data_IF_773539844714
#
_entry.id   IF_773539844714
#
_cell.length_a   1.000
_cell.length_b   1.000
_cell.length_c   1.000
_cell.angle_alpha   90.00
_cell.angle_beta   90.00
_cell.angle_gamma   90.00
#
_symmetry.space_group_name_H-M   'P 1'
#
loop_
_entity.id
_entity.type
_entity.pdbx_description
1 polymer ?
#
# COMPACT_ATOMS: atom_id res chain seq x y z
N UNK A 1 -44.63 9.45 10.29
CA UNK A 1 -42.86 8.33 11.26
C UNK A 1 -41.65 8.62 10.66
N UNK A 2 -40.98 9.31 11.53
CA UNK A 2 -39.53 9.68 11.49
C UNK A 2 -38.89 8.81 11.32
N UNK A 3 -38.01 8.43 10.04
CA UNK A 3 -37.26 7.61 10.42
C UNK A 3 -36.00 8.34 10.71
N UNK A 4 -35.58 7.21 11.46
CA UNK A 4 -34.31 7.41 12.72
C UNK A 4 -32.78 6.77 11.68
N UNK A 5 -32.00 7.61 10.67
CA UNK A 5 -31.07 7.05 10.65
C UNK A 5 -30.06 6.71 11.81
N UNK A 6 -29.94 5.48 12.05
CA UNK A 6 -28.72 5.22 13.14
C UNK A 6 -27.23 5.67 12.72
N UNK A 7 -27.41 6.78 13.32
CA UNK A 7 -25.59 7.58 13.43
C UNK A 7 -25.11 6.18 14.34
N UNK A 8 -24.37 5.25 13.67
CA UNK A 8 -23.43 3.95 14.53
C UNK A 8 -21.88 5.29 15.04
N UNK A 9 -21.84 4.92 16.01
CA UNK A 9 -20.24 5.37 16.41
C UNK A 9 -19.27 4.68 16.33
N UNK A 10 -18.41 5.77 15.96
CA UNK A 10 -16.85 4.81 15.77
C UNK A 10 -16.46 3.15 16.59
N UNK A 11 -16.57 3.74 17.99
CA UNK A 11 -16.57 2.23 18.49
C UNK A 11 -17.90 1.13 18.01
N UNK A 12 -18.65 1.02 16.96
CA UNK A 12 -19.50 0.23 15.97
C UNK A 12 -18.88 -0.60 15.11
N UNK A 13 -17.64 0.14 14.77
CA UNK A 13 -17.00 0.32 13.39
C UNK A 13 -15.67 -0.71 14.53
N UNK A 14 -15.05 -0.56 15.08
CA UNK A 14 -13.98 -1.72 15.79
C UNK A 14 -14.44 -2.64 16.22
N UNK A 15 -16.25 -2.75 17.11
CA UNK A 15 -16.00 -4.28 17.54
C UNK A 15 -16.52 -5.41 16.38
N UNK A 16 -16.78 -4.79 15.65
CA UNK A 16 -16.87 -5.75 14.28
C UNK A 16 -15.58 -6.09 13.52
N UNK A 17 -14.12 -5.28 13.97
CA UNK A 17 -12.93 -5.54 13.49
C UNK A 17 -12.42 -6.81 14.81
N UNK A 18 -13.12 -7.79 15.26
CA UNK A 18 -12.37 -8.46 16.09
C UNK A 18 -11.04 -9.22 15.98
N UNK A 19 -10.47 -9.30 16.63
CA UNK A 19 -8.76 -9.73 16.85
C UNK A 19 -9.42 -11.00 16.13
N UNK A 20 -9.36 -11.23 14.70
CA UNK A 20 -9.50 -12.94 13.95
C UNK A 20 -8.05 -13.41 14.30
N UNK A 21 -7.91 -14.58 14.64
CA UNK A 21 -6.92 -15.33 14.46
C UNK A 21 -6.42 -15.42 12.59
N UNK A 22 -5.06 -15.44 12.25
CA UNK A 22 -4.84 -16.05 10.98
C UNK A 22 -5.57 -16.94 10.45
N UNK A 23 -6.15 -17.87 11.04
CA UNK A 23 -6.68 -18.97 10.74
C UNK A 23 -7.93 -18.67 10.28
N UNK A 24 -8.99 -17.92 10.60
CA UNK A 24 -10.02 -17.25 10.70
C UNK A 24 -10.21 -16.27 9.35
N UNK A 25 -9.23 -15.62 8.90
CA UNK A 25 -9.13 -14.35 8.04
C UNK A 25 -9.04 -15.39 6.14
N UNK A 26 -9.88 -15.54 5.58
CA UNK A 26 -10.28 -16.05 4.41
C UNK A 26 -10.03 -15.31 3.20
N UNK A 27 -9.15 -15.26 1.99
CA UNK A 27 -9.16 -14.83 1.06
C UNK A 27 -9.79 -15.49 -0.23
N UNK A 28 -10.69 -15.47 -1.09
CA UNK A 28 -11.24 -15.81 -2.14
C UNK A 28 -10.40 -15.65 -3.37
N UNK A 29 -10.67 -16.47 -4.31
CA UNK A 29 -10.79 -16.43 -6.10
C UNK A 29 -11.02 -14.90 -5.93
N UNK A 30 -10.94 -14.11 -7.21
CA UNK A 30 -11.49 -12.90 -7.43
C UNK A 30 -12.75 -13.67 -8.46
N UNK A 31 -13.98 -13.68 -8.09
CA UNK A 31 -15.03 -14.32 -8.74
C UNK A 31 -15.68 -12.83 -8.94
N UNK A 32 -15.60 -12.10 -10.15
CA UNK A 32 -16.22 -11.16 -10.49
C UNK A 32 -17.55 -11.71 -10.64
N UNK A 33 -18.69 -10.93 -10.38
CA UNK A 33 -20.05 -11.33 -10.27
C UNK A 33 -20.81 -10.67 -11.82
N UNK A 34 -20.44 -10.03 -12.60
CA UNK A 34 -21.28 -9.50 -13.64
C UNK A 34 -21.29 -10.25 -15.09
N UNK A 35 -22.05 -10.21 -15.96
CA UNK A 35 -22.32 -10.99 -17.18
C UNK A 35 -22.16 -9.79 -18.29
N UNK A 36 -22.08 -8.91 -18.02
CA UNK A 36 -21.43 -7.54 -19.28
C UNK A 36 -20.37 -7.78 -19.79
N UNK A 37 -19.52 -8.79 -19.72
CA UNK A 37 -18.11 -8.45 -20.27
C UNK A 37 -17.56 -9.87 -20.56
N UNK A 38 -18.45 -10.69 -21.24
CA UNK A 38 -18.35 -11.69 -21.80
C UNK A 38 -17.10 -12.58 -22.49
N UNK A 39 -16.82 -11.67 -23.33
CA UNK A 39 -15.62 -11.17 -24.01
C UNK A 39 -14.16 -11.34 -23.37
N UNK A 40 -14.19 -10.74 -21.94
CA UNK A 40 -13.44 -10.45 -21.25
C UNK A 40 -12.89 -11.80 -20.61
N UNK A 41 -13.80 -12.68 -20.43
CA UNK A 41 -13.36 -14.50 -19.66
C UNK A 41 -11.94 -14.62 -19.97
N UNK A 42 -11.52 -14.42 -21.28
CA UNK A 42 -10.18 -14.66 -22.00
C UNK A 42 -9.43 -13.70 -21.44
N UNK A 43 -9.32 -12.76 -20.86
CA UNK A 43 -8.38 -11.93 -20.65
C UNK A 43 -8.61 -11.40 -19.18
N UNK A 44 -8.39 -11.95 -17.94
CA UNK A 44 -9.11 -12.09 -16.88
C UNK A 44 -8.62 -10.98 -15.63
N UNK A 45 -6.94 -10.60 -15.93
CA UNK A 45 -7.33 -9.34 -15.36
C UNK A 45 -7.31 -8.30 -15.49
N UNK A 46 -7.46 -7.24 -17.15
CA UNK A 46 -8.45 -6.56 -17.36
C UNK A 46 -9.57 -6.36 -16.61
N UNK A 47 -10.27 -7.69 -17.04
CA UNK A 47 -11.35 -8.12 -16.78
C UNK A 47 -11.59 -7.39 -15.36
N UNK A 48 -10.84 -8.34 -14.30
CA UNK A 48 -10.64 -7.72 -12.82
C UNK A 48 -10.51 -6.03 -12.53
N UNK A 49 -9.86 -5.62 -13.22
CA UNK A 49 -9.10 -4.21 -12.60
C UNK A 49 -10.38 -3.48 -13.42
N UNK A 50 -11.25 -3.37 -14.45
CA UNK A 50 -12.73 -2.72 -14.65
C UNK A 50 -13.65 -3.50 -14.08
N UNK A 51 -13.94 -4.14 -13.47
CA UNK A 51 -14.90 -5.29 -12.11
C UNK A 51 -14.37 -3.63 -11.10
N UNK A 52 -13.44 -3.91 -10.58
CA UNK A 52 -13.22 -2.97 -9.34
C UNK A 52 -13.22 -1.57 -9.94
N UNK A 53 -13.01 -1.14 -11.27
CA UNK A 53 -13.40 0.09 -11.44
C UNK A 53 -15.02 0.58 -11.44
N UNK A 54 -15.62 -0.39 -12.01
CA UNK A 54 -16.54 -0.26 -12.03
C UNK A 54 -17.48 -0.11 -10.82
N UNK A 55 -16.91 -0.89 -9.77
CA UNK A 55 -17.82 -0.75 -7.98
C UNK A 55 -17.17 -0.03 -7.87
N UNK A 56 -15.70 0.42 -7.35
CA UNK A 56 -15.32 1.60 -6.38
C UNK A 56 -14.70 2.51 -7.12
N UNK A 57 -14.93 2.75 -8.43
CA UNK A 57 -14.02 4.06 -9.23
C UNK A 57 -12.70 4.31 -9.13
N UNK A 58 -12.03 3.19 -8.94
CA UNK A 58 -10.42 3.02 -9.17
C UNK A 58 -10.13 3.26 -10.70
N UNK A 59 -10.13 4.24 -11.26
CA UNK A 59 -9.37 4.36 -12.76
C UNK A 59 -8.11 4.25 -12.61
N UNK A 60 -8.25 2.86 -13.02
CA UNK A 60 -6.69 1.68 -13.27
C UNK A 60 -6.42 2.13 -14.71
N UNK A 61 -7.34 2.77 -15.87
CA UNK A 61 -6.26 3.42 -16.67
C UNK A 61 -5.45 4.16 -16.75
N UNK A 62 -5.57 5.06 -15.89
CA UNK A 62 -4.16 6.10 -15.24
C UNK A 62 -3.38 5.89 -14.84
N UNK A 63 -3.22 4.54 -14.20
CA UNK A 63 -1.98 3.80 -13.30
C UNK A 63 -1.46 3.15 -14.70
N UNK A 64 -2.12 2.74 -15.25
CA UNK A 64 -1.51 2.38 -16.52
C UNK A 64 -0.94 3.36 -17.74
N UNK A 65 -1.54 4.21 -17.96
CA UNK A 65 -0.85 5.51 -18.21
C UNK A 65 0.39 6.22 -17.46
N UNK A 66 0.57 5.80 -16.34
CA UNK A 66 1.38 6.31 -15.59
C UNK A 66 2.94 5.34 -15.75
N UNK A 67 2.41 4.04 -16.16
CA UNK A 67 3.72 2.95 -15.81
C UNK A 67 3.84 2.61 -17.15
N UNK A 68 3.05 2.06 -17.99
CA UNK A 68 3.40 2.20 -19.40
C UNK A 68 4.52 3.38 -20.37
N UNK A 69 4.96 2.94 -20.81
CA UNK A 69 5.99 3.45 -21.93
C UNK A 69 5.71 3.60 -22.72
N UNK A 70 4.40 2.80 -23.64
CA UNK A 70 4.56 2.96 -24.72
C UNK A 70 3.28 3.01 -25.50
N UNK A 71 2.24 3.24 -24.28
CA UNK A 71 -0.08 3.14 -25.04
C UNK A 71 0.14 4.01 -23.70
N UNK A 72 -0.65 5.14 -24.18
CA UNK A 72 -1.82 6.01 -23.71
C UNK A 72 -2.98 5.72 -24.04
N UNK A 73 -3.81 5.35 -22.44
CA UNK A 73 -5.48 5.26 -22.75
C UNK A 73 -5.90 6.29 -22.86
N UNK A 74 -6.98 6.77 -23.41
CA UNK A 74 -8.14 7.72 -23.34
C UNK A 74 -9.12 7.37 -22.29
N UNK A 75 -9.92 8.16 -21.97
CA UNK A 75 -11.07 8.03 -20.92
C UNK A 75 -12.11 7.66 -21.91
N UNK A 76 -12.38 6.67 -22.25
CA UNK A 76 -13.17 5.97 -23.01
C UNK A 76 -14.27 5.19 -22.46
N UNK A 77 -15.42 5.56 -22.06
CA UNK A 77 -16.41 4.43 -21.64
C UNK A 77 -16.27 3.09 -22.41
N UNK A 78 -16.28 1.96 -21.67
CA UNK A 78 -15.99 0.45 -22.48
C UNK A 78 -17.60 0.74 -22.82
N UNK A 79 -18.07 1.16 -23.99
CA UNK A 79 -19.20 -0.29 -24.71
C UNK A 79 -18.91 -1.24 -25.01
N UNK A 80 -19.76 -2.46 -25.21
CA UNK A 80 -19.99 -3.38 -25.30
C UNK A 80 -18.86 -4.43 -25.80
N UNK A 81 -17.47 -3.94 -26.26
CA UNK A 81 -16.01 -4.24 -26.73
C UNK A 81 -14.60 -3.68 -26.22
N UNK A 82 -14.15 -3.92 -25.39
CA UNK A 82 -12.80 -3.27 -24.81
C UNK A 82 -11.49 -3.09 -26.14
N UNK A 83 -11.45 -1.95 -26.40
CA UNK A 83 -10.16 -2.02 -27.58
C UNK A 83 -9.34 -2.73 -27.32
N UNK A 84 -8.30 -2.58 -28.15
CA UNK A 84 -7.30 -3.73 -27.98
C UNK A 84 -6.02 -3.05 -27.70
N UNK A 85 -6.38 -2.02 -27.87
CA UNK A 85 -5.12 -0.89 -27.03
C UNK A 85 -5.21 -1.15 -25.36
N UNK A 86 -6.12 -0.99 -24.82
CA UNK A 86 -6.84 -1.02 -23.68
C UNK A 86 -6.33 -2.90 -22.74
N UNK A 87 -6.36 -4.02 -23.72
CA UNK A 87 -5.86 -5.07 -23.29
C UNK A 87 -4.52 -5.19 -23.41
N UNK A 88 -3.43 -4.55 -24.38
CA UNK A 88 -2.49 -4.35 -24.34
C UNK A 88 -1.90 -3.77 -23.21
N UNK A 89 -2.28 -2.56 -22.83
CA UNK A 89 -1.79 -1.60 -21.94
C UNK A 89 -1.94 -2.35 -20.45
N UNK A 90 -3.48 -3.17 -20.49
CA UNK A 90 -3.00 -3.55 -19.21
C UNK A 90 -2.03 -5.43 -18.66
N UNK A 91 -1.79 -5.49 -20.41
CA UNK A 91 -0.73 -6.53 -20.42
C UNK A 91 0.49 -5.99 -20.22
N UNK A 92 0.72 -4.83 -20.78
CA UNK A 92 1.88 -3.88 -20.30
C UNK A 92 2.49 -3.77 -18.46
N UNK A 93 1.26 -3.38 -18.04
CA UNK A 93 0.74 -2.86 -16.78
C UNK A 93 1.37 -4.17 -15.64
N UNK A 94 0.76 -5.48 -16.11
CA UNK A 94 0.82 -6.87 -15.52
C UNK A 94 2.10 -7.30 -15.29
N UNK A 95 3.49 -6.82 -16.37
CA UNK A 95 4.11 -7.56 -16.75
C UNK A 95 5.39 -6.58 -15.95
N UNK A 96 4.99 -5.05 -15.73
CA UNK A 96 5.73 -4.20 -15.28
C UNK A 96 5.77 -4.86 -13.58
N UNK A 97 4.12 -5.04 -13.17
CA UNK A 97 3.93 -5.26 -11.64
C UNK A 97 4.31 -6.72 -11.59
N UNK A 98 4.62 -7.62 -12.47
CA UNK A 98 4.54 -9.07 -12.38
C UNK A 98 6.20 -9.05 -11.86
N UNK A 99 6.95 -7.52 -11.90
CA UNK A 99 8.90 -7.90 -11.88
C UNK A 99 9.11 -8.21 -10.34
N UNK A 100 9.84 -9.38 -9.79
CA UNK A 100 10.79 -9.57 -8.60
C UNK A 100 11.67 -8.96 -8.56
N UNK A 101 12.06 -8.72 -7.06
CA UNK A 101 14.11 -8.59 -6.74
C UNK A 101 14.25 -9.64 -7.11
N UNK A 102 15.48 -9.75 -7.64
CA UNK A 102 16.41 -11.43 -7.39
C UNK A 102 17.44 -10.38 -6.72
N UNK A 103 17.81 -11.11 -5.66
CA UNK A 103 19.09 -11.06 -4.77
C UNK A 103 20.12 -11.59 -5.12
N UNK A 104 21.30 -10.10 -5.58
CA UNK A 104 22.16 -10.30 -5.84
C UNK A 104 23.22 -11.20 -5.37
N UNK A 105 22.96 -11.18 -4.02
CA UNK A 105 23.67 -11.82 -3.17
C UNK A 105 23.45 -12.45 -2.25
N UNK A 106 23.41 -13.86 -1.93
CA UNK A 106 22.80 -14.44 -0.74
C UNK A 106 24.33 -14.54 0.26
N UNK A 107 24.69 -13.89 1.15
CA UNK A 107 25.11 -14.49 2.36
C UNK A 107 24.24 -14.87 3.26
N UNK A 108 24.19 -16.33 3.54
CA UNK A 108 23.52 -17.19 3.94
C UNK A 108 23.49 -17.29 5.64
N UNK A 109 24.20 -16.50 6.51
CA UNK A 109 24.71 -16.66 7.70
C UNK A 109 24.38 -15.29 8.40
N UNK A 110 23.56 -14.20 8.22
CA UNK A 110 23.36 -12.77 8.90
C UNK A 110 22.47 -13.31 10.37
N UNK A 111 23.14 -12.70 11.43
CA UNK A 111 22.93 -12.89 12.80
C UNK A 111 22.21 -11.79 12.83
N UNK A 112 20.73 -11.63 13.04
CA UNK A 112 20.09 -10.45 13.42
C UNK A 112 20.87 -9.79 14.68
N UNK A 113 20.60 -10.09 15.80
CA UNK A 113 21.29 -9.45 16.84
C UNK A 113 23.07 -9.03 16.61
N UNK A 114 23.56 -9.26 15.54
CA UNK A 114 24.67 -8.23 15.36
C UNK A 114 24.44 -7.28 14.12
N UNK A 115 24.94 -6.23 15.25
CA UNK A 115 24.74 -4.63 14.56
C UNK A 115 25.63 -4.87 12.94
N UNK A 116 26.39 -5.62 12.60
CA UNK A 116 27.03 -5.09 11.08
C UNK A 116 26.15 -6.24 10.17
N UNK A 117 25.93 -7.09 11.06
CA UNK A 117 25.00 -8.24 10.04
C UNK A 117 23.65 -7.37 9.66
N UNK A 118 23.04 -6.42 10.67
CA UNK A 118 21.53 -5.84 10.93
C UNK A 118 22.15 -4.39 9.61
N UNK A 119 23.37 -3.95 9.63
CA UNK A 119 23.14 -2.85 8.80
C UNK A 119 23.29 -3.44 7.86
N UNK A 120 24.74 -5.00 7.44
CA UNK A 120 24.12 -5.31 5.74
C UNK A 120 23.02 -5.49 5.21
N UNK A 121 22.02 -6.09 6.04
CA UNK A 121 20.92 -6.67 5.79
C UNK A 121 19.49 -5.36 5.57
N UNK A 122 20.14 -4.20 6.32
CA UNK A 122 19.31 -2.78 5.75
C UNK A 122 20.02 -2.55 4.34
N UNK A 123 21.53 -2.38 4.44
CA UNK A 123 22.08 -1.89 3.14
C UNK A 123 21.23 -2.50 1.84
N UNK A 124 21.42 -4.07 1.88
CA UNK A 124 20.41 -5.08 1.03
C UNK A 124 19.06 -4.66 0.83
N UNK A 125 18.33 -4.12 1.64
CA UNK A 125 16.55 -3.58 1.58
C UNK A 125 16.74 -2.18 1.00
N UNK A 126 17.69 -1.66 1.47
CA UNK A 126 17.79 -0.10 0.57
C UNK A 126 18.15 -0.39 -1.08
N UNK A 127 18.98 -1.14 -1.22
CA UNK A 127 18.63 -1.70 -2.74
C UNK A 127 17.85 -2.14 -3.49
N UNK A 128 17.13 -3.15 -2.49
CA UNK A 128 15.61 -3.36 -3.30
C UNK A 128 15.10 -1.95 -3.20
N UNK A 129 14.48 -1.27 -2.52
CA UNK A 129 13.97 -0.15 -2.39
C UNK A 129 14.22 0.92 -3.87
N UNK A 130 15.71 0.89 -4.08
CA UNK A 130 15.93 1.45 -5.16
C UNK A 130 15.43 0.64 -6.51
N UNK A 131 16.02 -0.77 -6.26
CA UNK A 131 15.31 -0.90 -7.19
C UNK A 131 13.46 -0.90 -7.73
N UNK A 132 13.05 -1.36 -6.56
CA UNK A 132 11.29 -1.44 -6.68
C UNK A 132 10.99 0.28 -7.46
N UNK A 133 11.86 1.50 -6.60
CA UNK A 133 11.52 2.86 -7.18
C UNK A 133 11.85 3.25 -8.59
N UNK A 134 13.13 2.31 -8.75
CA UNK A 134 13.45 2.38 -10.98
C UNK A 134 12.13 1.40 -11.33
N UNK A 135 12.00 0.17 -11.25
CA UNK A 135 10.96 -0.68 -11.87
C UNK A 135 9.56 -0.46 -11.93
N UNK A 136 8.79 0.24 -10.85
CA UNK A 136 7.61 0.44 -10.84
C UNK A 136 7.64 2.00 -10.76
N UNK A 137 8.21 2.41 -10.83
CA UNK A 137 7.94 4.31 -11.48
C UNK A 137 7.80 4.20 -10.35
N UNK A 138 7.69 3.88 -8.84
CA UNK A 138 7.14 4.71 -8.09
C UNK A 138 7.69 6.37 -7.78
N UNK A 139 8.46 6.72 -8.14
CA UNK A 139 9.49 8.25 -7.83
C UNK A 139 7.97 9.11 -8.72
N UNK A 140 7.19 8.76 -10.02
CA UNK A 140 6.49 9.28 -10.67
C UNK A 140 5.23 9.58 -9.67
N UNK A 141 4.93 7.93 -9.65
CA UNK A 141 3.53 7.70 -8.79
C UNK A 141 3.08 8.27 -7.30
N UNK A 142 4.64 8.56 -6.77
CA UNK A 142 4.83 8.97 -5.62
C UNK A 142 4.80 10.27 -5.38
N UNK A 143 5.64 11.24 -6.35
CA UNK A 143 5.71 12.65 -6.32
C UNK A 143 5.78 13.41 -7.34
N UNK A 144 4.95 12.86 -8.11
CA UNK A 144 4.55 13.68 -9.21
C UNK A 144 3.20 13.80 -9.71
N UNK A 145 2.30 14.09 -9.09
CA UNK A 145 0.66 14.42 -9.65
C UNK A 145 0.36 15.62 -8.99
N UNK A 146 0.95 16.92 -9.86
CA UNK A 146 -0.86 17.90 -10.25
C UNK A 146 -0.89 17.94 -11.33
N UNK A 147 -1.67 17.36 -11.70
CA UNK A 147 -2.32 16.89 -12.68
C UNK A 147 -4.25 17.24 -12.96
N UNK A 148 -4.15 18.64 -13.36
CA UNK A 148 -5.71 18.86 -13.06
C UNK A 148 -6.30 18.38 -13.68
N UNK A 149 -6.35 17.63 -14.88
CA UNK A 149 -6.98 16.67 -15.79
C UNK A 149 -7.11 15.58 -15.10
N UNK A 150 -6.69 14.63 -13.99
CA UNK A 150 -6.99 13.60 -13.82
C UNK A 150 -8.12 13.86 -12.26
N UNK A 151 -7.82 14.90 -12.04
CA UNK A 151 -8.93 15.59 -11.13
C UNK A 151 -10.14 15.81 -12.17
N UNK A 152 -10.47 16.53 -13.00
CA UNK A 152 -11.20 16.38 -13.56
C UNK A 152 -12.10 15.30 -14.08
N UNK A 153 -11.33 14.27 -14.74
CA UNK A 153 -11.54 12.76 -15.13
C UNK A 153 -12.61 11.89 -13.95
N UNK A 154 -11.88 12.04 -12.45
CA UNK A 154 -12.32 11.47 -11.46
C UNK A 154 -14.23 12.26 -11.09
N UNK A 155 -13.90 14.12 -11.05
CA UNK A 155 -15.33 14.77 -10.73
C UNK A 155 -15.87 14.12 -12.03
N UNK A 156 -15.85 14.10 -13.38
CA UNK A 156 -16.80 13.94 -14.26
C UNK A 156 -17.23 12.33 -14.21
N UNK A 157 -16.62 11.52 -14.13
CA UNK A 157 -16.96 9.64 -13.42
C UNK A 157 -17.66 9.73 -12.29
N UNK A 158 -17.61 11.06 -11.35
CA UNK A 158 -18.59 11.33 -10.31
C UNK A 158 -19.90 11.51 -10.68
N UNK A 159 -19.93 12.58 -11.33
CA UNK A 159 -20.82 13.41 -11.75
C UNK A 159 -21.90 12.23 -12.68
N UNK A 160 -21.05 11.08 -13.65
CA UNK A 160 -21.39 10.82 -14.67
C UNK A 160 -22.84 9.85 -13.43
N UNK A 161 -22.02 9.12 -12.37
CA UNK A 161 -23.07 8.68 -11.25
C UNK A 161 -23.85 9.17 -10.17
N UNK A 162 -23.81 9.99 -10.40
CA UNK A 162 -24.63 11.22 -9.29
C UNK A 162 -24.15 11.02 -7.88
N UNK A 163 -23.06 10.96 -7.57
CA UNK A 163 -21.91 10.71 -6.73
C UNK A 163 -21.11 12.68 -6.36
N UNK A 164 -21.10 11.98 -5.22
CA UNK A 164 -20.40 13.72 -4.49
C UNK A 164 -19.08 14.24 -4.93
N UNK A 165 -18.85 15.12 -5.36
CA UNK A 165 -17.27 14.94 -5.75
C UNK A 165 -16.01 14.26 -4.79
N UNK A 166 -16.11 14.54 -3.51
CA UNK A 166 -15.77 14.39 -2.52
C UNK A 166 -15.61 12.97 -2.24
N UNK A 167 -16.51 12.18 -2.90
CA UNK A 167 -16.45 10.59 -2.41
C UNK A 167 -15.84 9.86 -2.84
N UNK A 168 -14.60 9.84 -3.33
CA UNK A 168 -13.54 8.91 -3.80
C UNK A 168 -12.73 8.25 -2.24
N UNK A 169 -12.81 9.34 -0.89
CA UNK A 169 -12.30 8.32 -0.34
C UNK A 169 -13.24 7.66 0.23
N UNK A 170 -14.54 7.66 0.49
CA UNK A 170 -15.42 6.83 1.08
C UNK A 170 -15.66 5.41 0.09
N UNK A 171 -15.38 5.98 -0.94
CA UNK A 171 -14.66 4.31 -2.20
C UNK A 171 -13.65 3.03 -2.04
N UNK A 172 -12.59 4.19 -1.29
CA UNK A 172 -11.73 3.24 -0.51
C UNK A 172 -12.04 2.74 0.64
N UNK A 173 -12.54 3.47 1.80
CA UNK A 173 -13.35 2.77 2.78
C UNK A 173 -14.37 1.78 2.34
N UNK A 174 -15.02 1.68 1.47
CA UNK A 174 -16.00 0.93 1.03
C UNK A 174 -15.43 -0.44 0.37
N UNK A 175 -14.22 -0.13 -0.14
CA UNK A 175 -13.85 -1.20 -0.98
C UNK A 175 -12.64 -2.43 0.37
N UNK A 176 -12.18 -1.52 1.41
CA UNK A 176 -11.15 -2.11 2.30
C UNK A 176 -12.45 -2.99 3.27
N UNK A 177 -13.63 -2.50 3.38
CA UNK A 177 -14.59 -3.07 4.02
C UNK A 177 -15.35 -4.48 2.94
N UNK A 178 -14.86 -4.55 1.97
CA UNK A 178 -15.54 -5.33 1.03
C UNK A 178 -14.90 -6.66 1.37
N UNK A 179 -15.95 -7.42 1.67
CA UNK A 179 -15.47 -9.24 1.43
C UNK A 179 -14.03 -9.81 0.81
N UNK A 180 -13.49 -8.89 -0.22
CA UNK A 180 -12.43 -9.11 -1.32
C UNK A 180 -10.81 -8.46 -0.79
N UNK A 181 -11.42 -7.13 -0.01
CA UNK A 181 -10.13 -6.64 0.74
C UNK A 181 -10.02 -6.21 1.85
N UNK A 182 -10.73 -6.79 2.84
CA UNK A 182 -10.81 -6.72 4.11
C UNK A 182 -9.29 -7.38 4.57
N UNK A 183 -8.95 -8.46 4.24
CA UNK A 183 -7.63 -9.03 4.38
C UNK A 183 -6.68 -7.78 4.48
N UNK A 184 -6.89 -7.08 3.73
CA UNK A 184 -5.92 -5.87 3.52
C UNK A 184 -5.74 -5.31 4.83
N UNK A 185 -7.03 -5.31 5.72
CA UNK A 185 -6.55 -4.45 7.43
C UNK A 185 -6.11 -5.70 8.27
N UNK A 186 -6.30 -6.87 7.94
CA UNK A 186 -5.75 -7.67 8.85
C UNK A 186 -4.26 -7.83 8.55
N UNK A 187 -3.40 -7.63 7.47
CA UNK A 187 -2.05 -7.53 7.03
C UNK A 187 -1.27 -6.23 7.01
N UNK A 188 -2.26 -5.13 7.04
CA UNK A 188 -2.12 -3.69 7.29
C UNK A 188 -2.67 -2.98 8.04
N UNK A 189 -3.08 -3.40 9.23
CA UNK A 189 -4.14 -2.81 10.50
C UNK A 189 -3.45 -1.28 10.66
N UNK A 190 -2.42 -0.37 9.93
CA UNK A 190 -2.85 0.69 10.12
C UNK A 190 -3.28 1.20 9.29
N UNK A 191 -3.93 0.63 8.28
CA UNK A 191 -5.03 1.31 7.55
C UNK A 191 -6.35 1.37 7.76
N UNK A 192 -6.86 1.01 8.95
CA UNK A 192 -7.75 1.16 10.06
C UNK A 192 -7.77 2.99 9.98
N UNK A 193 -6.83 3.70 9.81
CA UNK A 193 -6.46 5.00 10.23
C UNK A 193 -7.50 5.46 9.28
N UNK A 194 -7.77 5.47 8.19
CA UNK A 194 -8.46 5.88 7.20
C UNK A 194 -9.80 6.13 7.60
N UNK A 195 -10.65 5.02 8.17
CA UNK A 195 -11.71 5.15 8.69
C UNK A 195 -11.86 6.31 9.41
N UNK A 196 -11.21 6.79 10.58
CA UNK A 196 -11.16 7.39 11.47
C UNK A 196 -10.84 9.24 10.92
N UNK A 197 -10.29 9.27 10.23
CA UNK A 197 -9.76 10.84 9.56
C UNK A 197 -11.35 12.01 8.65
N UNK A 198 -11.40 12.91 9.53
CA UNK A 198 -12.09 13.80 8.37
C UNK A 198 -12.27 13.93 6.93
N UNK A 199 -12.66 13.91 6.00
CA UNK A 199 -12.80 14.06 4.69
C UNK A 199 -12.17 15.78 4.88
N UNK A 200 -12.69 16.28 5.73
CA UNK A 200 -12.48 18.07 5.35
C UNK A 200 -10.48 18.40 5.52
N UNK A 201 -9.95 17.39 6.67
CA UNK A 201 -9.04 17.55 6.63
C UNK A 201 -8.10 17.56 5.44
N UNK A 202 -8.30 16.76 4.35
CA UNK A 202 -7.12 16.15 3.36
C UNK A 202 -7.24 17.50 1.80
N UNK A 203 -5.67 17.79 1.82
CA UNK A 203 -6.19 18.78 0.41
C UNK A 203 -6.56 17.64 -0.86
N UNK A 204 -6.70 18.48 -1.61
CA UNK A 204 -7.68 17.37 -2.73
C UNK A 204 -6.25 16.20 -3.77
N UNK A 205 -5.01 17.60 -3.58
CA UNK A 205 -3.87 16.67 -4.26
C UNK A 205 -3.09 15.67 -3.75
N UNK A 206 -3.25 15.31 -2.46
CA UNK A 206 -3.34 14.54 -1.25
C UNK A 206 -4.33 13.29 -1.53
N UNK A 207 -5.44 13.55 -1.58
CA UNK A 207 -6.14 12.77 -2.55
C UNK A 207 -6.39 11.76 -3.16
N UNK A 208 -5.92 12.80 -4.38
CA UNK A 208 -5.45 12.37 -5.76
C UNK A 208 -4.39 11.14 -5.27
N UNK A 209 -2.95 11.67 -4.84
CA UNK A 209 -2.31 10.47 -4.51
C UNK A 209 -2.63 9.54 -3.75
N UNK A 210 -3.38 9.45 -3.02
CA UNK A 210 -3.56 8.66 -1.92
C UNK A 210 -4.35 7.24 -2.82
N UNK A 211 -5.30 7.77 -3.36
CA UNK A 211 -5.98 6.87 -4.95
C UNK A 211 -5.29 6.61 -5.82
N UNK A 212 -4.28 6.92 -6.05
CA UNK A 212 -3.19 6.18 -6.76
C UNK A 212 -2.58 5.16 -6.18
N UNK A 213 -2.27 5.22 -4.69
CA UNK A 213 -1.69 4.40 -4.05
C UNK A 213 -2.28 3.19 -4.13
N UNK A 214 -3.70 3.30 -3.49
CA UNK A 214 -4.81 2.54 -3.55
C UNK A 214 -4.95 1.58 -4.52
N UNK A 215 -4.84 1.93 -6.19
CA UNK A 215 -5.09 1.55 -7.25
C UNK A 215 -3.84 0.55 -7.44
N UNK A 216 -2.69 1.73 -7.20
CA UNK A 216 -1.25 0.39 -7.14
C UNK A 216 -1.10 -0.59 -6.34
N UNK A 217 -1.49 -0.35 -4.50
CA UNK A 217 -1.88 -1.97 -4.08
C UNK A 217 -2.86 -3.30 -4.35
N UNK A 218 -3.95 -2.05 -5.15
CA UNK A 218 -4.83 -3.34 -5.35
C UNK A 218 -4.46 -3.81 -6.93
N UNK A 219 -3.78 -3.07 -7.32
CA UNK A 219 -3.49 -3.95 -9.20
C UNK A 219 -2.17 -5.05 -8.85
N UNK A 220 -1.68 -4.47 -7.79
CA UNK A 220 -0.11 -5.28 -7.33
C UNK A 220 -0.89 -7.10 -6.32
N UNK A 221 -1.86 -6.79 -5.65
CA UNK A 221 -2.42 -7.62 -5.45
C UNK A 221 -3.65 -8.74 -5.45
N UNK A 222 -4.07 -8.03 -7.00
CA UNK A 222 -4.62 -8.89 -7.98
C UNK A 222 -4.07 -9.43 -9.00
N UNK A 223 -2.53 -9.01 -9.17
CA UNK A 223 -2.12 -9.78 -10.01
C UNK A 223 -1.57 -11.55 -9.14
N UNK A 224 -1.05 -11.11 -7.79
CA UNK A 224 -0.66 -11.86 -7.12
C UNK A 224 -1.73 -13.35 -7.39
N UNK A 225 -3.07 -12.91 -6.52
CA UNK A 225 -4.59 -13.19 -6.10
C UNK A 225 -5.27 -14.51 -7.60
N UNK A 226 -4.36 -13.60 -8.97
CA UNK A 226 -4.89 -14.11 -9.93
C UNK A 226 -4.37 -15.39 -10.16
N UNK A 227 -3.16 -15.24 -10.07
CA UNK A 227 -1.93 -16.56 -10.11
C UNK A 227 -2.03 -17.73 -9.48
N UNK A 228 -2.62 -16.93 -7.89
CA UNK A 228 -2.19 -18.25 -6.69
C UNK A 228 -4.02 -18.65 -7.28
N UNK A 229 -4.66 -18.49 -7.29
CA UNK A 229 -6.50 -18.76 -7.17
C UNK A 229 -6.62 -19.28 -8.52
N UNK A 230 -5.49 -20.22 -9.61
CA UNK A 230 -6.27 -20.60 -10.62
C UNK A 230 -6.63 -21.80 -10.68
N UNK A 231 -6.33 -22.62 -9.42
CA UNK A 231 -6.82 -24.08 -9.44
C UNK A 231 -7.19 -24.07 -7.69
N UNK A 232 -7.65 -22.92 -7.39
CA UNK A 232 -7.89 -23.11 -6.00
C UNK A 232 -9.37 -21.59 -5.84
N UNK A 233 -9.85 -21.75 -4.97
CA UNK A 233 -11.42 -21.00 -4.70
C UNK A 233 -11.24 -20.36 -3.44
N UNK A 234 -10.54 -20.93 -2.62
CA UNK A 234 -10.24 -19.73 -1.24
C UNK A 234 -9.13 -20.21 -0.58
N UNK A 235 -8.29 -19.32 0.27
CA UNK A 235 -7.11 -20.31 1.06
C UNK A 235 -7.07 -19.11 2.35
N UNK A 236 -6.67 -19.73 3.36
CA UNK A 236 -6.32 -19.15 4.72
C UNK A 236 -5.45 -17.94 4.52
N UNK A 237 -5.22 -16.79 5.36
CA UNK A 237 -4.15 -16.40 5.40
C UNK A 237 -2.97 -16.34 5.91
N UNK A 238 -3.12 -17.65 6.91
CA UNK A 238 -1.84 -18.44 7.35
C UNK A 238 -1.26 -19.37 6.35
N UNK A 239 -1.68 -19.72 5.39
CA UNK A 239 -1.30 -20.25 3.97
C UNK A 239 -0.56 -19.80 3.10
N UNK A 240 -1.06 -18.32 3.17
CA UNK A 240 -0.89 -16.88 2.02
C UNK A 240 0.32 -17.05 2.49
N UNK A 241 0.49 -16.98 3.87
CA UNK A 241 1.94 -16.55 3.93
C UNK A 241 3.30 -17.39 4.58
N UNK A 242 2.85 -18.76 3.64
CA UNK A 242 3.63 -19.74 3.28
C UNK A 242 4.03 -19.99 1.96
N UNK A 243 3.15 -18.75 1.38
CA UNK A 243 3.66 -18.73 -0.01
C UNK A 243 5.07 -17.70 -0.57
N UNK A 244 5.75 -18.04 -1.02
CA UNK A 244 7.16 -17.33 -1.67
C UNK A 244 6.57 -15.82 -2.71
N UNK A 245 5.41 -16.01 -3.30
CA UNK A 245 4.74 -15.49 -4.66
C UNK A 245 4.01 -13.71 -3.43
N UNK A 246 3.35 -14.55 -2.31
CA UNK A 246 2.23 -13.90 -1.62
C UNK A 246 3.84 -13.19 -1.01
N UNK A 247 4.87 -13.16 -0.28
CA UNK A 247 5.24 -12.62 0.87
C UNK A 247 6.11 -11.67 -0.17
N UNK A 248 6.59 -11.85 -1.54
CA UNK A 248 7.30 -11.00 -2.40
C UNK A 248 6.54 -9.66 -2.83
N UNK A 249 5.24 -9.55 -2.52
CA UNK A 249 4.29 -8.40 -2.92
C UNK A 249 4.07 -7.48 -1.70
N UNK A 250 4.92 -8.58 -0.39
CA UNK A 250 4.04 -7.24 0.99
C UNK A 250 4.98 -6.48 1.17
N UNK A 251 6.55 -6.08 1.31
CA UNK A 251 7.32 -5.15 1.25
C UNK A 251 6.94 -3.77 0.18
N UNK A 252 6.19 -4.49 -0.98
CA UNK A 252 5.70 -3.14 -1.79
C UNK A 252 4.58 -2.58 -1.41
N UNK A 253 3.53 -3.38 -0.77
CA UNK A 253 2.55 -2.54 -0.50
C UNK A 253 2.06 -2.05 0.78
N UNK A 254 3.70 -2.97 2.07
CA UNK A 254 3.57 -2.46 3.34
C UNK A 254 4.10 -0.84 2.81
N UNK A 255 5.26 -0.71 2.03
CA UNK A 255 5.52 0.86 1.33
C UNK A 255 4.68 1.69 0.41
N UNK A 256 3.75 1.03 -0.18
CA UNK A 256 2.76 2.04 -0.09
C UNK A 256 1.80 2.52 0.47
N UNK A 257 1.49 2.06 1.38
CA UNK A 257 0.99 1.88 2.85
C UNK A 257 1.32 2.82 3.83
N UNK A 258 2.77 3.05 3.91
CA UNK A 258 3.47 3.85 4.59
C UNK A 258 3.24 5.13 3.64
N UNK A 259 3.11 5.55 2.25
CA UNK A 259 2.55 6.66 2.01
C UNK A 259 1.58 7.22 2.04
N UNK A 260 0.71 6.21 2.13
CA UNK A 260 -0.64 6.39 2.33
C UNK A 260 -1.12 7.57 3.28
N UNK A 261 0.10 7.09 4.53
CA UNK A 261 -0.82 7.09 5.96
C UNK A 261 0.10 8.80 6.33
N UNK A 262 1.18 8.84 5.37
CA UNK A 262 1.88 9.94 4.96
C UNK A 262 1.62 11.06 5.05
N UNK A 263 0.53 10.86 3.61
CA UNK A 263 -0.13 11.77 2.82
C UNK A 263 -1.73 12.27 3.51
N UNK A 264 -2.36 11.49 4.01
CA UNK A 264 -3.40 11.58 4.97
C UNK A 264 -2.87 12.73 6.33
N UNK A 265 -1.59 12.92 6.57
CA UNK A 265 -0.82 13.46 7.66
C UNK A 265 -1.30 13.92 9.18
N UNK A 266 -1.41 12.32 9.58
CA UNK A 266 -1.62 12.21 10.96
C UNK A 266 -0.73 11.40 11.29
N UNK A 267 -0.10 11.00 11.08
CA UNK A 267 1.31 10.17 11.81
C UNK A 267 2.41 11.35 12.20
N UNK A 268 2.88 10.36 13.75
CA UNK A 268 4.01 10.89 14.02
C UNK A 268 4.93 10.61 13.43
N UNK A 269 6.46 10.95 13.99
CA UNK A 269 7.59 10.85 12.80
C UNK A 269 8.19 9.38 13.48
N UNK A 270 7.85 9.13 14.60
CA UNK A 270 8.00 7.83 15.31
C UNK A 270 7.16 6.78 14.86
N UNK A 271 6.20 7.07 14.43
CA UNK A 271 5.18 6.40 13.50
C UNK A 271 5.70 6.23 12.57
N UNK A 272 6.45 7.04 11.71
CA UNK A 272 6.85 6.92 10.53
C UNK A 272 8.11 6.00 10.32
N UNK A 273 8.80 6.09 11.44
CA UNK A 273 10.16 5.64 11.78
C UNK A 273 9.80 3.85 11.83
N UNK A 274 8.85 3.34 12.59
CA UNK A 274 8.08 1.95 13.05
C UNK A 274 7.83 1.12 11.48
N UNK A 275 6.94 2.24 10.65
CA UNK A 275 6.73 1.84 9.22
C UNK A 275 7.92 1.30 7.95
N UNK A 276 9.15 2.39 8.52
CA UNK A 276 9.96 1.58 7.75
C UNK A 276 10.58 0.30 8.53
N UNK A 277 10.34 -0.05 9.58
CA UNK A 277 10.90 -0.96 9.98
C UNK A 277 9.92 -1.81 9.81
N UNK A 278 9.02 -1.64 9.89
CA UNK A 278 7.53 -3.10 9.48
C UNK A 278 8.31 -3.44 7.65
N UNK A 279 8.46 -1.91 6.77
CA UNK A 279 8.72 -2.64 5.96
C UNK A 279 9.98 -3.15 5.76
N UNK A 280 11.09 -3.45 6.42
CA UNK A 280 12.00 -3.90 6.05
C UNK A 280 11.79 -5.18 6.61
N UNK A 281 10.92 -5.32 7.95
CA UNK A 281 10.67 -7.18 8.44
C UNK A 281 10.12 -7.48 7.30
N UNK A 282 9.08 -6.98 6.72
CA UNK A 282 8.27 -8.00 5.17
C UNK A 282 9.40 -8.40 4.19
N UNK A 283 10.22 -7.29 3.96
CA UNK A 283 11.53 -7.10 3.36
C UNK A 283 11.97 -8.70 3.79
N UNK A 284 12.65 -8.95 5.27
CA UNK A 284 13.40 -10.07 5.51
C UNK A 284 12.31 -11.23 5.36
N UNK A 285 10.90 -10.97 5.49
CA UNK A 285 10.15 -12.19 5.57
C UNK A 285 9.85 -13.04 4.03
N UNK A 286 9.85 -12.07 2.95
CA UNK A 286 10.02 -12.08 1.55
C UNK A 286 11.35 -12.89 1.25
N UNK A 287 12.75 -12.15 1.16
CA UNK A 287 13.90 -12.84 0.63
C UNK A 287 14.91 -13.77 1.31
N UNK A 288 14.84 -13.61 3.12
CA UNK A 288 15.13 -14.14 4.31
C UNK A 288 14.60 -14.95 5.03
N UNK A 289 13.21 -15.31 4.78
CA UNK A 289 12.40 -16.23 5.48
C UNK A 289 12.88 -17.12 6.78
N UNK A 290 14.12 -17.99 6.30
CA UNK A 290 14.61 -18.59 7.37
C UNK A 290 15.28 -17.45 8.46
N UNK A 291 15.57 -16.01 8.49
CA UNK A 291 16.11 -15.15 9.34
C UNK A 291 14.24 -14.91 10.20
N UNK A 292 13.38 -14.75 8.95
CA UNK A 292 12.12 -14.06 9.72
C UNK A 292 11.62 -15.46 10.59
N UNK A 293 11.53 -16.28 10.27
CA UNK A 293 10.84 -17.81 11.31
C UNK A 293 11.60 -17.92 12.34
N UNK A 294 13.01 -17.75 12.68
CA UNK A 294 13.58 -18.18 13.74
C UNK A 294 13.53 -17.16 14.88
N UNK A 295 13.08 -15.59 14.34
CA UNK A 295 12.70 -14.59 15.49
C UNK A 295 11.57 -14.50 15.91
N UNK A 296 10.76 -14.48 16.39
CA UNK A 296 9.45 -14.88 16.41
C UNK A 296 8.78 -12.84 16.67
N UNK A 297 10.25 -12.17 17.44
CA UNK A 297 9.61 -11.21 17.47
C UNK A 297 9.22 -10.20 16.16
N UNK A 298 10.14 -10.50 14.90
CA UNK A 298 9.76 -10.18 13.93
C UNK A 298 8.09 -10.10 12.95
N UNK A 299 7.57 -11.20 13.78
CA UNK A 299 6.55 -11.48 13.71
C UNK A 299 5.64 -10.65 14.55
N UNK A 300 5.90 -10.22 15.53
CA UNK A 300 5.37 -9.35 16.75
C UNK A 300 5.31 -7.80 15.72
N UNK A 301 6.78 -7.75 14.80
CA UNK A 301 6.58 -6.18 14.38
C UNK A 301 5.80 -5.76 13.62
N UNK A 302 4.91 -7.33 12.47
CA UNK A 302 4.03 -7.33 11.45
C UNK A 302 2.74 -7.46 12.16
N UNK A 303 2.51 -7.82 13.18
CA UNK A 303 1.22 -8.22 13.75
C UNK A 303 0.55 -7.05 13.71
N UNK A 304 -0.97 -6.95 13.94
CA UNK A 304 -1.86 -6.41 14.45
C UNK A 304 -2.32 -6.01 16.22
N UNK A 305 -1.36 -7.13 16.76
CA UNK A 305 -1.66 -6.97 17.90
C UNK A 305 -1.03 -5.41 19.50
N UNK A 306 -0.71 -4.72 18.64
CA UNK A 306 0.29 -3.22 18.84
C UNK A 306 -0.88 -2.33 18.46
N UNK A 307 -2.06 -2.26 17.85
CA UNK A 307 -2.69 -0.63 17.56
C UNK A 307 -3.47 -0.33 18.23
N UNK A 308 -3.57 0.15 19.64
CA UNK A 308 -4.30 1.36 20.66
C UNK A 308 -4.10 2.38 19.51
N UNK A 309 -5.95 2.87 19.29
CA UNK A 309 -5.55 3.96 18.97
C UNK A 309 -6.02 5.10 20.07
N UNK A 310 -4.69 5.87 19.66
CA UNK A 310 -5.20 7.04 20.83
C UNK A 310 -5.79 8.09 19.94
N UNK A 311 -6.84 9.02 20.24
CA UNK A 311 -7.38 9.90 19.82
C UNK A 311 -7.04 11.29 20.61
N UNK A 312 -5.99 11.93 20.04
CA UNK A 312 -5.63 13.42 20.82
C UNK A 312 -6.53 14.27 19.95
N UNK A 313 -7.27 14.84 20.73
CA UNK A 313 -8.63 16.09 20.66
C UNK A 313 -7.31 17.22 20.58
N UNK A 314 -7.70 17.94 19.76
CA UNK A 314 -7.04 19.32 19.73
C UNK A 314 -8.20 20.40 19.66
N UNK A 315 -8.50 21.50 20.18
CA UNK A 315 -9.22 22.42 20.06
C UNK A 315 -10.00 22.36 18.75
N UNK A 316 -11.56 22.48 18.58
CA UNK A 316 -12.55 22.99 17.96
C UNK A 316 -12.55 22.74 16.59
N UNK A 317 -11.07 22.89 15.82
CA UNK A 317 -11.09 22.62 14.18
C UNK A 317 -9.78 21.55 13.71
N UNK A 318 -9.11 20.94 14.67
CA UNK A 318 -8.28 20.43 14.22
C UNK A 318 -7.69 19.25 13.67
N UNK A 319 -6.67 18.70 12.87
CA UNK A 319 -6.41 17.55 12.16
C UNK A 319 -6.23 16.19 13.37
N UNK A 320 -7.00 14.88 13.41
CA UNK A 320 -6.27 13.74 14.40
C UNK A 320 -4.85 13.67 14.11
N UNK A 321 -4.22 13.83 14.82
CA UNK A 321 -2.56 13.25 14.77
C UNK A 321 -2.97 11.90 15.49
N UNK A 322 -2.48 11.16 15.08
CA UNK A 322 -1.88 9.53 15.80
C UNK A 322 -0.57 9.76 16.79
N UNK A 323 -1.07 9.64 17.87
CA UNK A 323 0.28 11.00 18.36
C UNK A 323 0.74 9.46 19.10
N UNK A 324 0.66 8.45 19.27
CA UNK A 324 1.61 6.94 20.04
C UNK A 324 0.85 5.71 19.32
N UNK A 325 2.36 5.01 19.41
CA UNK A 325 1.94 3.53 19.30
C UNK A 325 2.29 2.95 20.88
N UNK A 326 1.57 2.35 21.50
CA UNK A 326 2.35 1.83 22.49
C UNK A 326 2.37 0.22 22.59
N UNK A 327 3.83 -0.03 21.83
CA UNK A 327 4.49 -1.22 21.81
C UNK A 327 4.48 -1.60 23.41
N UNK A 328 4.44 -3.10 23.76
CA UNK A 328 4.16 -3.71 24.70
C UNK A 328 5.51 -3.10 25.65
N UNK A 329 6.31 -3.01 26.48
CA UNK A 329 7.49 -2.80 27.09
C UNK A 329 8.36 -4.13 27.08
N UNK A 330 7.99 -4.69 26.08
CA UNK A 330 8.93 -5.68 25.65
C UNK A 330 9.54 -5.19 24.42
N UNK A 331 8.72 -4.73 23.53
CA UNK A 331 9.29 -4.72 22.52
C UNK A 331 10.12 -3.53 22.51
N UNK A 332 9.92 -2.36 23.51
CA UNK A 332 10.95 -1.30 23.25
C UNK A 332 12.42 -1.72 24.21
N UNK A 333 12.31 -2.68 25.14
CA UNK A 333 13.73 -3.60 25.43
C UNK A 333 14.37 -4.55 24.83
N UNK A 334 13.58 -4.90 23.81
CA UNK A 334 14.60 -5.13 22.35
C UNK A 334 15.16 -4.42 21.60
N UNK A 335 16.62 -5.27 22.10
CA UNK A 335 18.27 -4.47 21.41
C UNK A 335 18.18 -4.17 19.89
N UNK A 336 17.36 -5.23 19.38
CA UNK A 336 17.03 -5.09 18.16
C UNK A 336 16.65 -3.59 17.68
N UNK A 337 15.15 -3.31 17.99
CA UNK A 337 14.70 -1.73 17.55
C UNK A 337 15.06 -0.99 18.30
N UNK A 338 15.84 -0.80 18.98
CA UNK A 338 16.61 0.36 18.97
C UNK A 338 17.94 0.42 18.06
N UNK A 339 18.31 -0.69 17.85
CA UNK A 339 19.97 -0.60 16.97
C UNK A 339 19.04 -0.63 15.65
N UNK A 340 18.56 -1.19 15.02
CA UNK A 340 17.75 -0.79 13.88
C UNK A 340 17.55 0.78 14.12
N UNK A 341 16.55 1.52 14.79
CA UNK A 341 16.14 2.90 14.69
C UNK A 341 17.53 3.50 14.92
N UNK A 342 18.65 3.30 15.15
CA UNK A 342 19.43 3.99 14.79
C UNK A 342 20.36 4.02 13.77
N UNK A 343 20.34 2.81 13.42
CA UNK A 343 21.12 1.94 11.84
C UNK A 343 19.92 2.98 10.57
N UNK A 344 18.90 3.07 10.24
CA UNK A 344 18.19 4.14 9.65
C UNK A 344 18.17 5.37 9.76
N UNK A 345 18.61 5.82 11.29
CA UNK A 345 18.77 7.32 11.41
C UNK A 345 20.07 7.99 10.76
N UNK A 346 21.37 6.92 10.88
CA UNK A 346 22.52 7.11 10.67
C UNK A 346 22.61 6.88 8.83
N UNK A 347 21.56 6.20 8.57
CA UNK A 347 21.30 5.93 6.98
C UNK A 347 20.91 6.98 6.41
N UNK A 348 19.64 8.13 7.03
CA UNK A 348 18.83 8.92 6.56
C UNK A 348 20.04 9.98 6.61
N UNK A 349 20.68 10.24 7.48
CA UNK A 349 21.37 11.15 8.21
C UNK A 349 22.78 11.46 6.67
N UNK A 350 23.61 9.96 6.65
CA UNK A 350 24.21 10.66 5.43
C UNK A 350 23.92 10.27 4.29
N UNK A 351 22.37 10.19 3.61
CA UNK A 351 21.91 11.04 2.25
C UNK A 351 21.47 12.16 2.40
N UNK A 352 20.96 12.86 3.88
CA UNK A 352 20.98 14.32 3.31
C UNK A 352 22.38 14.64 3.31
N UNK A 353 23.38 14.57 3.88
CA UNK A 353 24.95 15.09 4.09
C UNK A 353 24.94 15.16 1.98
N UNK A 354 24.82 14.53 1.84
CA UNK A 354 25.22 13.86 0.22
C UNK A 354 24.54 15.11 -0.65
N UNK A 355 23.25 15.02 -0.63
CA UNK A 355 22.27 16.23 -1.19
C UNK A 355 22.70 17.46 -0.59
N UNK A 356 23.50 17.95 0.47
CA UNK A 356 23.86 19.22 0.72
C UNK A 356 25.27 19.55 -0.02
N UNK A 357 25.47 18.99 0.04
CA UNK A 357 27.18 18.73 -0.99
C UNK A 357 27.16 18.93 -2.29
N UNK A 358 26.02 18.16 -2.82
CA UNK A 358 25.70 18.39 -3.98
C UNK A 358 24.64 19.35 -4.36
N UNK A 359 24.37 20.13 -4.25
CA UNK A 359 23.65 21.48 -3.98
C UNK A 359 24.69 22.47 -4.02
N UNK A 360 25.48 22.57 -2.86
CA UNK A 360 26.83 23.18 -2.86
C UNK A 360 27.39 23.31 -4.04
N UNK A 361 28.07 22.18 -4.63
CA UNK A 361 28.70 21.93 -5.63
C UNK A 361 28.03 22.48 -6.75
N UNK A 362 26.70 22.40 -6.69
CA UNK A 362 26.09 23.09 -8.28
C UNK A 362 26.20 24.26 -8.15
N UNK A 363 25.75 25.09 -6.88
CA UNK A 363 25.90 26.43 -6.82
C UNK A 363 27.24 27.08 -7.39
N UNK A 364 28.27 26.61 -6.89
CA UNK A 364 30.08 27.26 -7.24
C UNK A 364 29.87 27.28 -8.85
N UNK A 365 29.10 26.26 -9.52
CA UNK A 365 29.06 26.11 -11.02
C UNK A 365 28.86 26.85 -11.65
N UNK A 366 27.63 27.55 -10.94
CA UNK A 366 26.77 28.63 -11.69
C UNK A 366 26.74 30.27 -11.20
N UNK A 367 28.27 30.29 -10.26
CA UNK A 367 28.79 31.48 -10.28
C UNK A 367 30.06 31.76 -10.62
N UNK A 368 30.54 31.05 -11.65
CA UNK A 368 31.65 31.40 -12.50
C UNK A 368 30.55 31.25 -13.63
#
# INVERSE_FOLDING_TARGET
EINTTTNKTPNDIYSNFGYSTNENTILHSYAPAMTKYGILKNLPFAYTLETIREKYLLLFYHLANIMNRTKVLDNHIFDSFIPKNVIQAYDELKDILSKNYNLVRSEDNFIISNEKDLKKLYLVFNEYKNWAFKNYILKIIFFNYSNNNLNQNYIDEQKERGLQSDDVLNLIRELLLSKNYQILLNIFPELRVIFDIKKTSIKIFKSLRIITYFKFIIAKFEIFRYDYFKDLDQDTLENLYKNENFNEILPLISYAVKMVLHDYGCCSADFMNFLEIKNFVFFLRAKYNDIFTRHEFLNLIVSSEFFKYFYAQTNRNTILKLKYYEFNERFYLETFYSTLLSIIKEYQNSINIVKVTNHESKRIKVGE
#
